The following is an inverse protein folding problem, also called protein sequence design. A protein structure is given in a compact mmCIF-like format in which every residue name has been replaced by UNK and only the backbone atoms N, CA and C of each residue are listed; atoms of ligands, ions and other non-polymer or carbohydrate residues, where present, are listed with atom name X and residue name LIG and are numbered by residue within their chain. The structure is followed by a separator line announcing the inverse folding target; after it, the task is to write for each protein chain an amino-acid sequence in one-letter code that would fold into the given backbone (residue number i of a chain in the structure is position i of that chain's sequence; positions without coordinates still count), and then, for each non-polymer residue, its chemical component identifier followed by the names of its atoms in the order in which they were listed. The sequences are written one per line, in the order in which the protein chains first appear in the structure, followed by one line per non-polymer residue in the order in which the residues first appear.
data_IF_881060122084
#
_entry.id   IF_881060122084
#
_cell.length_a   1.000
_cell.length_b   1.000
_cell.length_c   1.000
_cell.angle_alpha   90.00
_cell.angle_beta   90.00
_cell.angle_gamma   90.00
#
_symmetry.space_group_name_H-M   'P 1'
#
loop_
_entity.id
_entity.type
_entity.pdbx_description
1 polymer ?
#
# COMPACT_ATOMS: atom_id res chain seq x y z
N UNK A 1 -23.41 3.41 4.66
CA UNK A 1 -21.77 2.63 4.44
C UNK A 1 -21.58 1.80 5.12
N UNK A 2 -20.66 1.08 5.15
CA UNK A 2 -20.00 0.49 6.45
C UNK A 2 -18.98 -0.27 5.73
N UNK A 3 -17.96 -0.18 5.68
CA UNK A 3 -16.23 -0.72 5.94
C UNK A 3 -15.90 -1.43 6.79
N UNK A 4 -15.34 -2.39 6.28
CA UNK A 4 -14.56 -3.68 7.16
C UNK A 4 -12.88 -3.64 7.18
N UNK A 5 -12.21 -3.75 7.10
CA UNK A 5 -10.78 -3.86 6.97
C UNK A 5 -10.22 -4.87 7.92
N UNK A 6 -9.16 -5.52 7.56
CA UNK A 6 -8.65 -6.48 7.98
C UNK A 6 -6.77 -6.86 7.11
N UNK A 7 -5.74 -6.61 8.41
CA UNK A 7 -4.25 -6.82 8.08
C UNK A 7 -4.05 -8.02 8.95
N UNK A 8 -3.32 -8.98 8.18
CA UNK A 8 -2.33 -9.71 8.82
C UNK A 8 -0.89 -9.71 8.07
N UNK A 9 -0.30 -10.09 9.34
CA UNK A 9 1.32 -10.14 8.75
C UNK A 9 1.96 -10.47 9.16
N UNK A 10 2.93 -11.39 8.96
CA UNK A 10 4.14 -11.94 9.44
C UNK A 10 5.06 -11.69 9.10
N UNK A 11 6.11 -11.11 9.58
CA UNK A 11 7.93 -11.08 9.88
C UNK A 11 8.33 -11.67 10.35
N UNK A 12 9.71 -12.28 9.60
CA UNK A 12 10.71 -12.71 10.33
C UNK A 12 12.20 -12.05 10.01
N UNK A 13 12.68 -11.83 11.46
CA UNK A 13 13.99 -10.92 11.52
C UNK A 13 15.27 -11.84 11.95
N UNK A 14 16.01 -11.86 11.22
CA UNK A 14 17.25 -12.60 11.47
C UNK A 14 18.72 -11.58 11.63
N UNK A 15 19.30 -11.34 12.69
CA UNK A 15 20.43 -10.61 13.13
C UNK A 15 21.33 -11.73 13.26
N UNK A 16 22.55 -11.03 12.67
CA UNK A 16 23.68 -11.54 13.18
C UNK A 16 25.41 -11.11 12.87
N UNK A 17 26.29 -11.27 13.54
CA UNK A 17 27.25 -10.48 13.40
C UNK A 17 28.18 -11.69 13.32
N UNK A 18 29.50 -11.48 12.22
CA UNK A 18 30.54 -12.32 11.85
C UNK A 18 31.75 -11.64 12.01
N UNK A 19 33.02 -12.57 12.04
CA UNK A 19 34.37 -11.40 12.23
C UNK A 19 34.44 -10.51 13.26
N UNK A 20 33.71 -9.70 13.68
CA UNK A 20 33.47 -8.53 15.35
C UNK A 20 33.09 -7.36 13.89
N UNK A 21 33.25 -7.78 12.55
CA UNK A 21 33.20 -6.45 11.89
C UNK A 21 31.98 -6.21 10.97
N UNK A 22 31.35 -7.60 10.84
CA UNK A 22 30.48 -7.45 9.69
C UNK A 22 28.75 -7.90 10.32
N UNK A 23 28.38 -7.04 9.87
CA UNK A 23 26.93 -6.63 10.66
C UNK A 23 25.76 -6.92 9.36
N UNK A 24 25.07 -8.06 9.56
CA UNK A 24 24.14 -8.71 8.44
C UNK A 24 22.48 -8.52 9.53
N UNK A 25 21.41 -7.81 8.91
CA UNK A 25 20.40 -8.03 9.21
C UNK A 25 19.55 -8.23 8.26
N UNK A 26 18.72 -9.46 8.25
CA UNK A 26 17.68 -9.60 6.94
C UNK A 26 16.31 -10.12 7.68
N UNK A 27 15.66 -9.53 7.01
CA UNK A 27 13.91 -9.31 7.51
C UNK A 27 13.26 -9.69 5.73
N UNK A 28 12.24 -10.45 6.10
CA UNK A 28 11.18 -11.09 4.92
C UNK A 28 10.02 -10.89 5.78
N UNK A 29 8.86 -10.83 5.24
CA UNK A 29 7.60 -10.67 5.82
C UNK A 29 6.75 -10.84 4.42
N UNK A 30 5.43 -11.20 5.12
CA UNK A 30 3.77 -10.99 4.30
C UNK A 30 3.14 -10.47 4.93
N UNK A 31 2.48 -9.84 4.14
CA UNK A 31 0.53 -9.34 4.48
C UNK A 31 -0.48 -9.43 3.51
N UNK A 32 -1.20 -9.63 4.16
CA UNK A 32 -2.41 -9.98 3.46
C UNK A 32 -3.47 -8.57 3.93
N UNK A 33 -4.04 -8.38 3.08
CA UNK A 33 -4.89 -7.02 2.89
C UNK A 33 -6.64 -7.37 2.42
N UNK A 34 -7.34 -7.28 3.43
CA UNK A 34 -8.83 -7.50 2.78
C UNK A 34 -9.30 -6.23 3.63
N UNK A 35 -10.39 -5.66 2.49
CA UNK A 35 -11.32 -4.80 2.81
C UNK A 35 -12.65 -4.68 2.09
N UNK A 36 -13.23 -5.01 2.74
CA UNK A 36 -14.89 -4.95 2.27
C UNK A 36 -15.46 -3.55 2.20
N UNK A 37 -16.55 -3.39 1.74
CA UNK A 37 -16.93 -2.00 1.19
C UNK A 37 -18.78 -2.31 0.81
N UNK A 38 -19.64 -2.21 1.74
CA UNK A 38 -20.99 -2.40 2.17
C UNK A 38 -21.97 -1.03 1.73
N UNK A 39 -22.41 -0.13 0.50
CA UNK A 39 -22.77 0.77 0.53
C UNK A 39 -24.28 0.60 0.29
N UNK A 40 -25.42 1.06 1.12
CA UNK A 40 -26.85 1.58 1.04
C UNK A 40 -26.96 2.92 0.48
N UNK A 41 -27.81 3.07 -0.63
CA UNK A 41 -28.32 4.59 -0.49
C UNK A 41 -29.95 4.25 -0.89
N UNK A 42 -30.58 5.27 -0.06
CA UNK A 42 -32.28 4.90 -0.58
C UNK A 42 -32.72 6.92 -0.75
N UNK A 43 -33.30 6.99 -1.79
CA UNK A 43 -33.75 8.27 -1.41
C UNK A 43 -35.29 8.18 -1.93
N UNK A 44 -36.09 9.87 -2.09
CA UNK A 44 -37.05 10.03 -1.94
C UNK A 44 -37.61 11.16 -2.05
N UNK A 45 -38.17 11.44 -3.23
CA UNK A 45 -39.06 13.25 -3.76
C UNK A 45 -40.95 13.12 -3.21
N UNK A 46 -41.19 14.28 -3.52
CA UNK A 46 -42.68 14.54 -3.59
C UNK A 46 -42.98 13.91 -1.78
N UNK A 47 -42.01 14.52 -0.97
CA UNK A 47 -42.99 14.83 0.52
C UNK A 47 -43.92 15.47 0.56
N UNK A 48 -44.88 15.61 1.49
CA UNK A 48 -46.21 16.26 1.65
C UNK A 48 -45.68 17.89 2.04
N UNK A 49 -44.72 17.82 3.10
CA UNK A 49 -44.18 18.90 3.86
C UNK A 49 -42.35 18.78 4.33
N UNK A 50 -42.02 20.04 4.59
CA UNK A 50 -40.89 19.81 4.34
C UNK A 50 -40.16 19.54 6.24
N UNK A 51 -41.40 19.86 6.94
CA UNK A 51 -41.24 19.43 8.22
C UNK A 51 -40.76 17.84 8.78
N UNK A 52 -41.00 16.95 7.89
CA UNK A 52 -40.68 15.82 8.33
C UNK A 52 -39.94 15.07 7.43
N UNK A 53 -38.51 14.83 7.57
CA UNK A 53 -37.47 14.48 6.59
C UNK A 53 -37.58 12.87 6.60
N UNK A 54 -38.50 12.07 6.53
CA UNK A 54 -38.98 10.62 7.09
C UNK A 54 -39.42 10.13 5.26
N UNK A 55 -37.97 9.18 4.85
CA UNK A 55 -38.27 8.28 3.17
C UNK A 55 -40.06 7.99 3.06
N UNK A 56 -40.43 7.37 4.62
CA UNK A 56 -41.48 6.66 4.36
C UNK A 56 -42.76 7.73 3.97
N UNK A 57 -42.73 8.92 4.32
CA UNK A 57 -43.29 9.90 3.52
C UNK A 57 -43.44 10.66 2.38
N UNK A 58 -42.29 9.73 1.94
CA UNK A 58 -42.25 10.40 0.51
C UNK A 58 -43.61 9.47 -0.17
N UNK A 59 -43.40 10.45 -1.64
CA UNK A 59 -44.74 9.86 -2.73
C UNK A 59 -43.87 8.14 -3.24
N UNK A 60 -45.13 7.27 -2.99
CA UNK A 60 -44.57 5.96 -3.22
C UNK A 60 -44.65 5.38 -4.95
N UNK A 61 -45.12 6.67 -5.76
CA UNK A 61 -45.26 6.53 -7.41
C UNK A 61 -43.81 6.27 -7.95
N UNK A 62 -44.12 5.52 -9.26
CA UNK A 62 -43.15 4.72 -9.87
C UNK A 62 -42.12 5.50 -10.13
N UNK A 63 -40.83 5.90 -9.71
CA UNK A 63 -39.55 6.25 -9.98
C UNK A 63 -39.41 7.43 -9.19
N UNK A 64 -40.11 7.80 -7.66
CA UNK A 64 -40.40 8.90 -6.73
C UNK A 64 -39.76 8.55 -5.99
N UNK A 65 -38.96 6.93 -5.16
CA UNK A 65 -38.33 5.99 -4.86
C UNK A 65 -37.42 5.49 -5.20
N UNK A 66 -36.24 5.81 -4.93
CA UNK A 66 -34.83 4.66 -5.45
C UNK A 66 -33.97 4.03 -3.96
N UNK A 67 -33.98 3.08 -4.69
CA UNK A 67 -32.95 2.24 -3.68
C UNK A 67 -31.72 1.55 -4.24
N UNK A 68 -30.84 2.08 -3.90
CA UNK A 68 -29.62 1.64 -4.38
C UNK A 68 -28.26 1.18 -3.38
N UNK A 69 -27.98 -0.16 -3.54
CA UNK A 69 -26.97 -0.80 -2.97
C UNK A 69 -25.29 -1.65 -4.02
N UNK A 70 -24.29 -1.16 -3.43
CA UNK A 70 -23.14 -1.10 -3.78
C UNK A 70 -22.27 -2.24 -2.88
N UNK A 71 -21.80 -3.19 -3.28
CA UNK A 71 -20.27 -3.43 -2.78
C UNK A 71 -19.21 -3.86 -3.39
N UNK A 72 -18.28 -3.64 -2.71
CA UNK A 72 -16.86 -3.86 -3.42
C UNK A 72 -15.96 -4.18 -2.24
N UNK A 73 -15.01 -5.40 -2.86
CA UNK A 73 -14.12 -5.98 -2.16
C UNK A 73 -12.95 -5.70 -2.76
N UNK A 74 -11.95 -5.50 -1.83
CA UNK A 74 -9.94 -5.45 -2.30
C UNK A 74 -9.28 -5.89 -1.31
N UNK A 75 -8.67 -6.45 -2.41
CA UNK A 75 -7.45 -7.43 -1.52
C UNK A 75 -6.26 -7.23 -1.78
N UNK A 76 -5.45 -6.95 -1.03
CA UNK A 76 -3.27 -7.12 -1.87
C UNK A 76 -2.84 -8.30 -0.82
N UNK A 77 -2.17 -8.95 -1.60
CA UNK A 77 -0.87 -9.94 -0.83
C UNK A 77 0.58 -8.83 -1.04
N UNK A 78 0.84 -9.06 -0.20
CA UNK A 78 1.91 -8.44 -0.31
C UNK A 78 3.85 -9.48 0.24
N UNK A 79 4.72 -9.67 -0.46
CA UNK A 79 5.70 -9.92 0.21
C UNK A 79 6.78 -8.71 0.23
N UNK A 80 7.58 -8.65 1.28
CA UNK A 80 8.30 -7.78 1.42
C UNK A 80 9.59 -8.34 2.35
N UNK A 81 11.07 -7.68 1.79
CA UNK A 81 12.20 -8.35 2.22
C UNK A 81 13.14 -7.22 2.48
N UNK A 82 14.24 -6.80 3.79
CA UNK A 82 15.13 -6.09 3.90
C UNK A 82 16.31 -6.53 3.91
N UNK A 83 17.70 -6.45 3.03
CA UNK A 83 19.04 -6.90 3.78
C UNK A 83 19.57 -5.48 4.25
N UNK A 84 19.80 -5.49 5.45
CA UNK A 84 21.02 -4.59 5.81
C UNK A 84 22.26 -5.37 5.91
N UNK A 85 23.22 -4.64 5.24
CA UNK A 85 24.94 -5.23 5.68
C UNK A 85 25.91 -3.71 5.98
N UNK A 86 26.52 -4.16 7.06
CA UNK A 86 27.60 -3.17 7.69
C UNK A 86 28.85 -3.62 7.56
N UNK A 87 29.87 -3.29 7.43
CA UNK A 87 31.17 -3.31 7.20
C UNK A 87 32.06 -2.45 7.98
N UNK A 88 32.47 -2.72 9.21
CA UNK A 88 33.50 -1.91 10.22
C UNK A 88 32.35 -0.48 10.39
N UNK A 89 30.84 -0.43 10.49
CA UNK A 89 30.20 0.65 10.36
C UNK A 89 30.71 1.95 9.81
N UNK A 90 31.73 1.31 8.48
CA UNK A 90 31.83 2.33 7.26
C UNK A 90 31.88 2.12 6.49
N UNK A 91 31.18 0.96 5.80
CA UNK A 91 30.46 1.07 4.67
C UNK A 91 28.96 0.08 5.01
N UNK A 92 28.11 0.62 4.11
CA UNK A 92 26.56 0.34 4.62
C UNK A 92 26.07 -0.13 3.09
N UNK A 93 25.21 -1.01 3.19
CA UNK A 93 24.66 -1.01 1.90
C UNK A 93 23.62 -1.85 2.80
N UNK A 94 21.68 -0.99 1.82
CA UNK A 94 20.57 -1.76 2.19
C UNK A 94 20.14 -2.01 0.79
N UNK A 95 19.48 -3.35 0.99
CA UNK A 95 18.42 -3.85 -0.85
C UNK A 95 17.06 -4.04 -0.14
N UNK A 96 16.37 -3.64 -0.42
CA UNK A 96 14.59 -3.55 -0.11
C UNK A 96 13.93 -3.85 -1.41
N UNK A 97 13.07 -4.95 -1.14
CA UNK A 97 11.17 -5.33 -1.94
C UNK A 97 10.73 -5.53 -1.79
N UNK A 98 9.55 -4.76 -2.42
CA UNK A 98 8.33 -5.23 -2.40
C UNK A 98 7.70 -5.73 -3.27
N UNK A 99 7.17 -7.30 -3.38
CA UNK A 99 5.97 -7.42 -4.44
C UNK A 99 4.76 -7.40 -4.34
N UNK A 100 3.71 -6.58 -4.59
CA UNK A 100 2.43 -6.88 -4.25
C UNK A 100 1.74 -7.85 -5.42
N UNK A 101 0.62 -8.17 -4.90
CA UNK A 101 -0.81 -8.85 -5.97
C UNK A 101 -2.23 -7.84 -5.61
N UNK A 102 -2.44 -7.31 -6.43
CA UNK A 102 -3.59 -6.41 -6.40
C UNK A 102 -4.85 -7.54 -6.94
N UNK A 103 -6.26 -7.86 -5.95
CA UNK A 103 -7.38 -8.18 -6.63
C UNK A 103 -7.90 -7.83 -7.74
N UNK A 104 -8.03 -6.25 -7.90
CA UNK A 104 -8.40 -5.14 -8.44
C UNK A 104 -7.71 -5.54 -9.98
N UNK A 105 -6.71 -6.03 -10.19
CA UNK A 105 -5.60 -6.23 -11.43
C UNK A 105 -6.44 -7.30 -12.31
N UNK A 106 -5.69 -7.40 -13.47
CA UNK A 106 -6.50 -8.49 -14.56
C UNK A 106 -5.15 -8.68 -14.87
N UNK A 107 -4.88 -10.26 -15.26
CA UNK A 107 -3.59 -10.48 -15.96
C UNK A 107 -2.88 -10.99 -15.23
N UNK A 108 -1.41 -10.69 -16.21
CA UNK A 108 0.22 -10.32 -15.77
C UNK A 108 0.18 -8.76 -14.84
N UNK A 109 -0.78 -8.24 -14.81
CA UNK A 109 -0.14 -6.67 -14.45
C UNK A 109 -0.76 -6.81 -12.90
N UNK A 110 -1.55 -8.27 -12.29
CA UNK A 110 -2.14 -8.31 -11.28
C UNK A 110 -0.46 -8.00 -10.14
N UNK A 111 0.36 -8.26 -10.85
CA UNK A 111 1.85 -8.31 -9.24
C UNK A 111 2.66 -7.71 -9.68
N UNK A 112 2.81 -6.34 -9.07
CA UNK A 112 4.08 -5.29 -8.88
C UNK A 112 5.22 -5.77 -8.30
N UNK A 113 6.78 -5.26 -8.47
CA UNK A 113 7.76 -5.58 -7.92
C UNK A 113 8.55 -4.07 -8.15
N UNK A 114 9.14 -3.87 -6.47
CA UNK A 114 9.42 -2.40 -6.32
C UNK A 114 10.63 -2.95 -5.57
N UNK A 115 11.39 -2.94 -6.41
CA UNK A 115 13.14 -2.91 -5.45
C UNK A 115 13.59 -1.55 -5.22
N UNK A 116 14.48 -1.59 -3.92
CA UNK A 116 15.47 -0.12 -3.40
C UNK A 116 16.86 -0.46 -3.34
N UNK A 117 17.44 -0.13 -3.53
CA UNK A 117 19.18 -0.22 -3.40
C UNK A 117 19.52 0.75 -2.56
N UNK A 118 20.37 1.55 -1.75
CA UNK A 118 21.04 1.76 -1.26
C UNK A 118 22.44 1.68 -0.78
N UNK A 119 23.59 2.61 -0.39
CA UNK A 119 24.69 2.05 -0.22
C UNK A 119 25.50 3.87 0.26
N UNK A 120 26.18 3.54 1.59
CA UNK A 120 26.47 4.25 2.45
C UNK A 120 27.82 4.42 2.94
N UNK A 121 28.58 5.71 3.00
CA UNK A 121 30.35 5.19 3.44
C UNK A 121 30.28 6.57 4.43
N UNK A 122 30.94 6.15 5.52
CA UNK A 122 31.35 6.79 6.60
C UNK A 122 32.47 7.53 6.25
N UNK A 123 32.75 8.07 5.63
CA UNK A 123 34.35 8.69 5.48
C UNK A 123 35.10 9.41 6.18
N UNK A 124 34.27 9.62 7.64
CA UNK A 124 35.25 10.07 8.72
C UNK A 124 35.80 8.75 9.53
N UNK A 125 35.49 7.97 9.31
CA UNK A 125 36.05 6.40 9.98
C UNK A 125 37.39 6.14 9.01
N UNK A 126 37.73 6.85 7.85
CA UNK A 126 39.13 6.08 7.42
C UNK A 126 40.18 6.90 7.93
N UNK A 127 41.17 6.54 7.69
CA UNK A 127 42.46 7.06 8.69
C UNK A 127 42.86 7.66 7.76
N UNK A 128 42.99 7.93 6.54
CA UNK A 128 43.88 9.29 5.88
C UNK A 128 42.58 10.22 6.10
N UNK A 129 40.83 10.69 5.94
CA UNK A 129 40.39 11.23 6.59
C UNK A 129 40.78 12.19 7.82
N UNK A 130 40.56 11.03 8.84
CA UNK A 130 41.30 11.57 10.37
C UNK A 130 42.07 12.16 10.30
N UNK A 131 43.41 11.73 9.82
CA UNK A 131 44.73 12.41 9.83
C UNK A 131 44.69 13.30 9.28
N UNK A 132 43.87 14.18 7.64
CA UNK A 132 44.23 15.07 7.22
C UNK A 132 42.58 16.64 7.30
N UNK A 133 41.26 15.68 8.47
CA UNK A 133 40.71 16.88 8.74
C UNK A 133 40.32 16.29 10.01
N UNK A 134 41.18 16.84 11.19
CA UNK A 134 40.76 16.79 12.64
C UNK A 134 39.62 17.07 12.78
N UNK A 135 39.55 18.02 12.48
CA UNK A 135 38.10 19.01 13.00
C UNK A 135 36.49 18.53 12.71
N UNK A 136 36.81 17.56 11.37
CA UNK A 136 35.26 16.64 11.10
C UNK A 136 35.20 15.42 11.74
N UNK A 137 34.38 15.61 13.08
CA UNK A 137 33.80 14.47 13.95
C UNK A 137 32.97 13.33 13.17
N UNK A 138 32.03 13.49 12.35
CA UNK A 138 31.11 12.80 11.02
C UNK A 138 30.85 13.28 10.38
N UNK A 139 31.11 12.14 9.26
CA UNK A 139 30.72 12.35 7.95
C UNK A 139 30.21 11.49 7.29
N UNK A 140 29.12 10.96 6.34
CA UNK A 140 28.76 9.56 5.89
C UNK A 140 27.82 10.29 4.50
N UNK A 141 28.44 9.72 3.22
CA UNK A 141 27.98 9.64 1.57
C UNK A 141 26.99 8.97 1.68
N UNK A 142 26.00 9.15 1.25
CA UNK A 142 24.34 7.82 1.02
C UNK A 142 23.68 8.57 -0.13
N UNK A 143 23.54 6.85 -1.22
CA UNK A 143 23.26 7.30 -2.10
C UNK A 143 21.96 6.35 -2.20
N UNK A 144 21.01 6.19 -3.27
CA UNK A 144 19.72 5.43 -2.96
C UNK A 144 18.77 5.49 -4.20
N UNK A 145 18.75 4.43 -4.71
CA UNK A 145 17.62 3.97 -6.01
C UNK A 145 16.69 3.08 -5.54
N UNK A 146 15.20 3.65 -6.11
CA UNK A 146 14.09 2.65 -5.88
C UNK A 146 13.00 2.73 -7.07
N UNK A 147 12.41 1.88 -7.21
CA UNK A 147 11.15 2.09 -7.79
C UNK A 147 9.95 1.77 -7.03
N UNK A 148 8.83 2.80 -7.01
CA UNK A 148 7.84 2.96 -6.60
C UNK A 148 6.74 2.86 -7.50
N UNK A 149 5.56 1.67 -7.01
CA UNK A 149 4.53 1.35 -7.83
C UNK A 149 3.15 2.27 -7.10
N UNK A 150 2.60 2.91 -8.17
CA UNK A 150 1.49 3.65 -7.74
C UNK A 150 -0.04 2.62 -8.25
N UNK A 151 -0.82 2.68 -7.67
CA UNK A 151 -2.08 1.66 -7.62
C UNK A 151 -3.33 2.84 -7.23
N UNK A 152 -3.09 4.28 -6.66
CA UNK A 152 -3.83 4.71 -6.11
C UNK A 152 -5.05 5.90 -7.28
N UNK A 153 -4.69 5.23 -8.72
CA UNK A 153 -5.55 5.45 -9.42
C UNK A 153 -6.45 4.56 -10.48
N UNK A 154 -6.45 3.11 -9.63
CA UNK A 154 -6.88 1.86 -9.92
C UNK A 154 -8.39 1.18 -8.95
N UNK A 155 -9.47 1.84 -9.30
CA UNK A 155 -10.40 1.36 -8.39
C UNK A 155 -10.60 0.16 -8.56
N UNK A 156 -11.30 -1.06 -8.04
CA UNK A 156 -12.05 -1.77 -7.80
C UNK A 156 -12.95 -2.46 -9.23
N UNK A 157 -12.20 -3.49 -9.64
CA UNK A 157 -12.82 -3.48 -11.11
C UNK A 157 -13.09 -2.55 -12.39
N UNK A 158 -12.17 -1.59 -12.32
CA UNK A 158 -11.92 -0.49 -13.19
C UNK A 158 -11.41 -1.45 -14.65
N UNK A 159 -10.89 -2.53 -14.83
CA UNK A 159 -10.22 -2.91 -15.99
C UNK A 159 -11.80 -4.20 -16.05
N UNK A 160 -12.52 -4.38 -15.63
CA UNK A 160 -13.41 -5.93 -15.63
C UNK A 160 -14.67 -4.90 -16.92
N UNK A 161 -14.67 -3.86 -17.08
CA UNK A 161 -15.74 -2.99 -17.20
C UNK A 161 -16.86 -2.54 -16.60
N UNK A 162 -17.68 -2.02 -17.01
CA UNK A 162 -19.35 -1.62 -16.68
C UNK A 162 -20.32 -1.93 -17.41
N UNK A 163 -20.76 -2.65 -16.93
CA UNK A 163 -22.25 -3.30 -17.80
C UNK A 163 -22.92 -1.94 -16.73
N UNK A 164 -23.84 -1.63 -18.13
CA UNK A 164 -24.77 -0.39 -17.34
C UNK A 164 -25.76 -1.47 -18.05
N UNK A 165 -26.68 -1.94 -17.21
CA UNK A 165 -28.26 -2.63 -17.50
C UNK A 165 -29.34 -1.29 -17.48
N UNK A 166 -29.81 -1.31 -19.30
CA UNK A 166 -30.71 -0.41 -19.67
C UNK A 166 -31.99 -1.35 -19.75
N UNK A 167 -33.08 -0.86 -18.60
CA UNK A 167 -33.67 -1.41 -18.50
C UNK A 167 -34.84 -1.22 -19.75
N UNK A 168 -34.89 -2.51 -20.90
CA UNK A 168 -35.93 -2.14 -21.72
C UNK A 168 -37.23 -2.64 -21.57
N UNK A 169 -37.94 -1.09 -21.57
CA UNK A 169 -39.30 -0.75 -21.77
C UNK A 169 -39.69 -1.52 -22.99
N UNK A 170 -40.64 -2.71 -23.04
CA UNK A 170 -41.40 -3.22 -23.64
C UNK A 170 -42.77 -2.98 -23.29
#
# INVERSE_FOLDING_TARGET
SRQFSQTYNAVLDYTTVFSAVHNLNIMFGSEFYDQYNNGFSASGSGAATDDFKDLGLTDAGEGKRQIDSNHSRYRILSYFGRLNYDYEGKYLFSGVFRYDGYSSLLGKNRWGFFPGVSGGWVFTKEDFVKESLPFLYYGKLRASYGLNGNASGIGPYTLQGSYNSNKYHG
#
